data_IF_593034509185
#
_entry.id   IF_593034509185
#
_cell.length_a   1.000
_cell.length_b   1.000
_cell.length_c   1.000
_cell.angle_alpha   90.00
_cell.angle_beta   90.00
_cell.angle_gamma   90.00
#
_symmetry.space_group_name_H-M   'P 1'
#
loop_
_entity.id
_entity.type
_entity.pdbx_description
1 polymer ?
#
# COMPACT_ATOMS: atom_id res chain seq x y z
N UNK A 1 -11.34 6.32 -2.46
CA UNK A 1 -10.96 5.54 -1.75
C UNK A 1 -10.04 6.54 -0.17
N UNK A 2 -10.17 6.24 1.07
CA UNK A 2 -8.98 7.33 2.09
C UNK A 2 -8.05 7.57 1.52
N UNK A 3 -7.41 6.65 0.94
CA UNK A 3 -5.77 6.95 0.38
C UNK A 3 -5.75 7.98 -0.49
N UNK A 4 -6.85 8.08 -1.64
CA UNK A 4 -6.66 9.55 -2.64
C UNK A 4 -7.33 10.10 -2.03
N UNK A 5 -8.34 10.54 -0.93
CA UNK A 5 -8.49 11.57 -0.28
C UNK A 5 -7.77 12.24 0.66
N UNK A 6 -6.73 11.48 1.16
CA UNK A 6 -5.60 11.59 2.20
C UNK A 6 -4.27 12.58 0.93
N UNK A 7 -4.21 12.22 -0.09
CA UNK A 7 -3.09 12.65 -0.87
C UNK A 7 -3.86 13.96 -1.47
N UNK A 8 -4.88 14.10 -1.23
CA UNK A 8 -6.17 15.59 -2.34
C UNK A 8 -5.69 16.77 -1.09
N UNK A 9 -4.81 16.20 0.33
CA UNK A 9 -5.22 17.53 1.10
C UNK A 9 -3.54 17.79 1.19
N UNK A 10 -2.89 17.53 -0.25
CA UNK A 10 -1.47 18.08 -0.03
C UNK A 10 -1.81 19.43 -0.47
N UNK A 11 -2.67 20.05 -1.49
CA UNK A 11 -3.02 21.00 -1.85
C UNK A 11 -3.44 21.72 -0.89
N UNK A 12 -3.88 21.36 0.00
CA UNK A 12 -3.96 22.36 1.61
C UNK A 12 -3.12 22.88 1.98
N UNK A 13 -1.81 22.01 2.36
CA UNK A 13 -0.58 22.28 2.74
C UNK A 13 0.46 23.01 1.71
N UNK A 14 1.05 24.00 2.63
CA UNK A 14 2.05 25.17 2.35
C UNK A 14 3.51 24.23 1.32
N UNK A 15 3.80 23.77 2.15
CA UNK A 15 5.09 22.97 1.94
C UNK A 15 5.14 21.82 0.91
N UNK A 16 3.53 20.73 1.03
CA UNK A 16 3.47 19.54 0.07
C UNK A 16 3.09 20.56 -1.15
N UNK A 17 2.25 21.70 -1.35
CA UNK A 17 1.64 22.25 -2.78
C UNK A 17 2.90 22.59 -3.44
N UNK A 18 3.66 23.06 -2.75
CA UNK A 18 5.15 23.91 -3.13
C UNK A 18 5.64 22.84 -4.60
N UNK A 19 6.01 21.61 -4.23
CA UNK A 19 6.32 20.12 -4.71
C UNK A 19 5.36 19.83 -5.41
N UNK A 20 4.14 19.63 -5.80
CA UNK A 20 3.04 19.59 -6.45
C UNK A 20 1.86 20.23 -6.99
N UNK A 21 2.13 20.89 -7.81
CA UNK A 21 2.18 22.38 -8.48
C UNK A 21 0.70 21.68 -9.67
N UNK A 22 -0.11 22.46 -10.01
CA UNK A 22 -1.18 22.01 -11.02
C UNK A 22 -0.18 22.00 -11.97
N UNK A 23 -0.21 21.25 -13.29
CA UNK A 23 -1.23 20.36 -13.38
C UNK A 23 -0.64 18.85 -12.72
N UNK A 24 0.36 18.62 -12.13
CA UNK A 24 1.20 17.51 -11.32
C UNK A 24 0.90 17.93 -10.20
N UNK A 25 -0.25 17.75 -9.27
CA UNK A 25 -0.70 17.35 -7.54
C UNK A 25 -0.16 15.70 -7.64
N UNK A 26 0.04 15.79 -6.09
CA UNK A 26 0.76 14.75 -5.43
C UNK A 26 -0.30 13.08 -5.90
N UNK A 27 -1.96 13.41 -6.18
CA UNK A 27 -2.65 11.69 -6.59
C UNK A 27 -2.16 12.17 -8.17
N UNK A 28 -1.88 12.75 -9.14
CA UNK A 28 -2.17 12.51 -10.17
C UNK A 28 -0.17 12.18 -10.47
N UNK A 29 0.57 12.30 -9.83
CA UNK A 29 2.08 12.42 -9.92
C UNK A 29 2.21 10.97 -9.52
N UNK A 30 1.54 10.59 -8.30
CA UNK A 30 1.48 8.98 -7.97
C UNK A 30 0.71 8.01 -9.02
N UNK A 31 -0.21 8.71 -9.79
CA UNK A 31 -0.54 7.72 -10.62
C UNK A 31 0.07 7.58 -11.51
N UNK A 32 0.87 8.64 -12.40
CA UNK A 32 2.16 8.52 -13.67
C UNK A 32 2.65 7.65 -12.98
N UNK A 33 3.77 8.08 -11.79
CA UNK A 33 4.90 7.20 -11.42
C UNK A 33 4.34 5.38 -11.44
N UNK A 34 2.92 5.06 -10.68
CA UNK A 34 2.50 3.62 -10.57
C UNK A 34 2.70 3.27 -12.33
N UNK A 35 1.63 4.26 -13.02
CA UNK A 35 1.97 3.39 -14.28
C UNK A 35 3.41 2.93 -15.08
N UNK A 36 4.16 4.06 -14.77
CA UNK A 36 6.12 3.95 -15.59
C UNK A 36 6.88 3.09 -14.58
N UNK A 37 6.14 2.48 -13.37
CA UNK A 37 6.88 1.34 -12.58
C UNK A 37 5.73 -0.14 -13.21
N UNK A 38 5.27 -0.07 -13.70
CA UNK A 38 4.40 -0.83 -14.51
C UNK A 38 4.93 -1.39 -15.88
N UNK A 39 5.33 0.02 -16.46
CA UNK A 39 6.15 -0.22 -18.08
C UNK A 39 7.09 -0.19 -17.93
N UNK A 40 8.21 0.03 -17.08
CA UNK A 40 9.51 -0.46 -16.84
C UNK A 40 9.77 -0.41 -15.04
N UNK A 41 9.54 -1.85 -14.99
CA UNK A 41 9.42 -2.77 -13.71
C UNK A 41 11.41 -2.72 -13.17
N UNK A 42 12.23 -2.34 -13.90
CA UNK A 42 13.95 -2.43 -13.68
C UNK A 42 13.96 -1.25 -13.62
N UNK A 43 13.79 0.17 -13.71
CA UNK A 43 14.92 1.20 -13.59
C UNK A 43 14.57 1.54 -12.16
N UNK A 44 16.07 2.93 -12.17
CA UNK A 44 16.31 2.61 -10.76
C UNK A 44 15.46 2.27 -9.36
N UNK A 45 15.03 3.30 -9.87
CA UNK A 45 14.08 3.17 -8.25
C UNK A 45 12.57 2.49 -8.01
N UNK A 46 11.63 1.98 -9.33
CA UNK A 46 11.32 0.79 -9.33
C UNK A 46 12.66 -0.86 -8.96
N UNK A 47 13.40 -0.69 -8.94
CA UNK A 47 13.93 -1.59 -8.86
C UNK A 47 14.44 -2.25 -7.03
N UNK A 48 14.49 -0.56 -6.33
CA UNK A 48 14.62 -0.64 -5.11
C UNK A 48 13.46 -1.22 -4.25
N UNK A 49 12.06 -0.96 -5.08
CA UNK A 49 11.09 -1.67 -3.94
C UNK A 49 11.19 -3.31 -3.78
N UNK A 50 12.19 -3.99 -4.55
CA UNK A 50 12.55 -5.20 -4.63
C UNK A 50 12.64 -5.56 -2.99
N UNK A 51 13.64 -4.99 -2.87
CA UNK A 51 14.50 -4.91 -1.32
C UNK A 51 13.29 -4.66 0.03
N UNK A 52 11.61 -4.26 -0.49
CA UNK A 52 11.08 -4.20 0.40
C UNK A 52 10.63 -5.64 1.10
N UNK A 53 11.37 -5.82 2.78
CA UNK A 53 10.62 -6.99 3.06
C UNK A 53 9.63 -8.12 2.85
N UNK A 54 8.53 -7.28 3.32
CA UNK A 54 6.84 -7.84 3.41
C UNK A 54 6.86 -7.35 1.95
N UNK A 55 6.84 -6.43 0.69
CA UNK A 55 6.25 -6.45 -0.36
C UNK A 55 6.91 -6.45 -1.35
N UNK A 56 8.48 -6.83 -1.57
CA UNK A 56 9.27 -6.64 -3.12
C UNK A 56 8.76 -8.14 -3.27
N UNK A 57 7.85 -8.66 -3.51
CA UNK A 57 7.58 -10.02 -3.97
C UNK A 57 6.66 -9.22 -4.98
N UNK A 58 6.06 -8.61 -4.68
CA UNK A 58 4.97 -7.65 -5.92
C UNK A 58 5.47 -6.74 -6.69
N UNK A 59 4.86 -6.41 -8.11
CA UNK A 59 5.24 -5.91 -8.67
C UNK A 59 5.69 -4.55 -8.16
N UNK A 60 6.78 -3.45 -8.77
CA UNK A 60 7.53 -2.45 -7.57
C UNK A 60 5.56 -1.55 -7.68
N UNK A 61 4.65 -1.37 -8.69
CA UNK A 61 3.60 -0.52 -8.22
C UNK A 61 2.79 -1.19 -6.97
N UNK A 62 2.37 -2.38 -7.44
CA UNK A 62 1.84 -2.84 -5.96
C UNK A 62 2.35 -2.64 -4.53
N UNK A 63 3.99 -3.09 -4.85
CA UNK A 63 4.71 -2.91 -3.73
C UNK A 63 4.51 -1.29 -2.98
N UNK A 64 5.00 -0.37 -4.16
CA UNK A 64 5.01 1.19 -3.57
C UNK A 64 3.31 1.02 -2.76
N UNK A 65 2.04 1.41 -3.64
CA UNK A 65 0.94 1.06 -2.84
C UNK A 65 0.70 0.49 -1.85
N UNK A 66 0.89 -0.58 -1.43
CA UNK A 66 1.23 -1.27 -0.03
C UNK A 66 1.56 -0.55 0.84
N UNK A 67 2.95 -0.17 0.26
CA UNK A 67 4.02 0.97 1.33
C UNK A 67 3.34 2.06 1.66
N UNK A 68 2.64 3.20 0.74
CA UNK A 68 2.36 3.53 0.89
C UNK A 68 0.68 3.41 2.00
N UNK A 69 0.06 2.66 1.69
CA UNK A 69 -1.10 1.99 2.57
C UNK A 69 -0.61 1.76 4.25
N UNK A 70 0.81 0.78 4.33
CA UNK A 70 1.18 0.54 5.71
C UNK A 70 1.96 2.02 6.44
N UNK A 71 2.35 3.53 5.25
CA UNK A 71 2.90 4.69 5.90
C UNK A 71 1.33 5.26 6.57
N UNK A 72 0.38 5.01 5.62
CA UNK A 72 -1.19 6.09 5.95
C UNK A 72 -1.89 5.55 7.13
N UNK A 73 -1.65 4.60 7.14
CA UNK A 73 -1.94 3.91 8.58
C UNK A 73 -1.58 4.38 10.05
N UNK A 74 -0.01 4.77 9.53
CA UNK A 74 0.67 5.38 11.00
C UNK A 74 0.86 6.52 11.05
N UNK A 75 0.63 6.93 12.23
CA UNK A 75 0.54 8.63 12.43
C UNK A 75 1.93 9.38 12.16
N UNK A 76 2.90 8.49 12.48
CA UNK A 76 4.65 9.50 12.13
C UNK A 76 4.57 9.37 10.73
N UNK A 77 4.69 8.13 10.06
CA UNK A 77 5.08 7.72 9.23
C UNK A 77 4.18 8.12 7.96
N UNK A 78 3.06 8.71 7.82
CA UNK A 78 2.07 9.38 7.23
C UNK A 78 2.50 10.84 6.06
N UNK A 79 3.23 11.29 7.48
CA UNK A 79 3.48 12.64 7.02
C UNK A 79 4.73 12.79 5.91
N UNK A 80 5.53 11.34 5.83
CA UNK A 80 6.41 11.40 5.09
C UNK A 80 5.86 10.60 3.53
N UNK A 81 4.74 10.41 3.42
CA UNK A 81 4.35 9.79 2.28
C UNK A 81 4.32 11.07 0.87
N UNK A 82 4.67 12.46 1.16
CA UNK A 82 4.12 13.34 -0.04
C UNK A 82 5.75 13.24 -0.59
N UNK A 83 6.81 13.60 0.57
CA UNK A 83 8.54 13.43 0.06
C UNK A 83 8.86 12.11 -0.80
N UNK A 84 8.03 10.88 -0.40
CA UNK A 84 8.49 9.44 -0.48
C UNK A 84 8.32 9.50 -1.92
N UNK A 85 6.99 10.21 -2.22
CA UNK A 85 6.44 10.14 -3.67
C UNK A 85 7.37 10.77 -4.46
N UNK A 86 7.45 12.33 -4.36
CA UNK A 86 8.45 13.51 -4.90
C UNK A 86 9.74 12.72 -5.64
N UNK A 87 10.22 12.19 -4.18
CA UNK A 87 11.80 11.14 -4.82
C UNK A 87 11.39 9.95 -5.87
N UNK A 88 10.60 9.27 -5.55
CA UNK A 88 10.71 8.57 -6.54
C UNK A 88 10.15 9.11 -7.81
N UNK A 89 9.02 10.14 -7.79
CA UNK A 89 8.58 10.62 -9.39
C UNK A 89 10.03 11.09 -10.10
N UNK A 90 10.94 11.43 -9.15
CA UNK A 90 12.33 12.44 -9.76
C UNK A 90 13.51 11.46 -9.95
N UNK A 91 13.36 10.15 -9.04
CA UNK A 91 14.96 9.64 -9.07
C UNK A 91 15.89 9.28 -9.92
N UNK A 92 16.28 10.69 -9.01
CA UNK A 92 17.60 11.42 -9.26
C UNK A 92 18.47 10.35 -8.76
N UNK A 93 20.09 10.73 -8.71
CA UNK A 93 20.86 9.48 -8.16
C UNK A 93 21.22 9.97 -6.41
N UNK A 94 20.83 10.91 -6.26
CA UNK A 94 20.58 11.12 -4.57
C UNK A 94 19.62 11.12 -4.11
N UNK A 95 18.57 10.84 -4.66
CA UNK A 95 16.81 10.35 -4.77
C UNK A 95 17.04 8.84 -4.44
N UNK A 96 17.84 7.99 -5.33
CA UNK A 96 17.72 6.61 -5.25
C UNK A 96 18.66 6.11 -4.03
N UNK A 97 19.58 6.99 -3.85
CA UNK A 97 20.36 6.97 -2.33
C UNK A 97 19.51 6.97 -1.06
N UNK A 98 18.43 7.92 -1.12
CA UNK A 98 18.03 8.74 0.38
C UNK A 98 16.60 7.34 0.25
N UNK A 99 15.76 6.70 -0.61
CA UNK A 99 14.69 6.20 -1.23
C UNK A 99 15.55 4.09 -0.29
N UNK A 100 16.55 4.07 -0.80
CA UNK A 100 17.63 3.38 -0.50
C UNK A 100 17.24 3.13 1.17
N UNK A 101 18.08 4.32 1.41
CA UNK A 101 18.37 4.38 3.25
C UNK A 101 16.61 4.11 3.36
N UNK A 102 15.79 4.78 3.39
CA UNK A 102 14.03 4.88 3.73
C UNK A 102 13.53 3.44 3.68
N UNK A 103 14.09 3.13 2.52
CA UNK A 103 13.68 0.93 2.07
C UNK A 103 14.25 0.63 3.79
N UNK A 104 15.35 0.62 3.96
CA UNK A 104 16.13 -0.22 4.85
C UNK A 104 15.48 0.15 6.69
N UNK A 105 15.45 1.82 6.89
CA UNK A 105 14.54 2.16 7.88
C UNK A 105 13.33 1.54 7.96
N UNK A 106 12.39 1.50 7.12
CA UNK A 106 11.26 1.05 6.92
C UNK A 106 11.15 -0.87 7.24
N UNK A 107 12.33 -1.16 6.55
CA UNK A 107 12.10 -2.59 6.84
C UNK A 107 12.55 -3.17 8.25
N UNK A 108 13.44 -2.07 9.02
CA UNK A 108 14.20 -2.33 10.60
C UNK A 108 12.54 -2.16 11.27
N UNK A 109 11.90 -0.82 11.10
CA UNK A 109 10.97 -0.37 11.53
C UNK A 109 9.44 -1.52 11.76
N UNK A 110 9.49 -2.25 10.72
CA UNK A 110 8.09 -3.28 10.37
C UNK A 110 8.49 -4.24 10.98
N UNK A 111 9.92 -4.88 11.52
CA UNK A 111 10.37 -5.93 12.46
C UNK A 111 11.04 -5.64 13.71
N UNK A 112 10.61 -4.26 14.22
CA UNK A 112 10.98 -3.98 15.61
C UNK A 112 9.96 -4.38 16.18
N UNK A 113 9.92 -4.72 17.40
CA UNK A 113 9.06 -5.10 18.63
C UNK A 113 8.67 -4.46 19.20
N UNK A 114 7.49 -4.03 19.58
CA UNK A 114 6.43 -3.34 20.28
C UNK A 114 6.22 -3.72 21.73
N UNK A 115 5.91 -2.90 22.94
CA UNK A 115 5.33 -3.28 23.65
C UNK A 115 3.87 -3.59 23.27
N UNK A 116 2.91 -2.83 22.20
CA UNK A 116 1.73 -3.20 21.93
C UNK A 116 2.05 -4.63 21.14
N UNK A 117 2.65 -5.08 21.16
CA UNK A 117 2.96 -6.40 20.18
C UNK A 117 2.16 -7.93 21.32
N UNK A 118 2.84 -7.71 22.83
CA UNK A 118 2.17 -8.33 23.78
C UNK A 118 0.59 -7.95 23.83
N UNK A 119 0.05 -7.25 23.23
CA UNK A 119 -1.30 -7.31 22.91
C UNK A 119 -2.33 -7.44 21.88
N UNK A 120 -1.31 -7.84 20.79
CA UNK A 120 -1.78 -7.81 19.39
C UNK A 120 -2.81 -9.46 19.80
N UNK A 121 -3.68 -9.92 19.28
CA UNK A 121 -4.27 -11.04 18.74
C UNK A 121 -4.18 -10.97 17.36
N UNK A 122 -4.05 -11.48 16.71
CA UNK A 122 -4.45 -12.01 15.57
C UNK A 122 -6.04 -12.90 15.35
N UNK A 123 -6.31 -13.24 16.31
CA UNK A 123 -7.72 -13.71 16.46
C UNK A 123 -8.72 -12.83 16.31
N UNK A 124 -8.62 -11.96 17.47
CA UNK A 124 -9.21 -10.70 17.66
C UNK A 124 -9.62 -9.86 16.21
N UNK A 125 -8.01 -9.57 15.58
CA UNK A 125 -8.22 -8.68 14.61
C UNK A 125 -8.75 -9.20 13.82
N UNK A 126 -8.12 -10.63 13.23
CA UNK A 126 -9.05 -11.37 11.75
C UNK A 126 -10.35 -10.90 12.23
N UNK A 127 -11.62 -11.34 13.59
CA UNK A 127 -12.23 -10.99 13.77
C UNK A 127 -13.43 -9.62 13.26
N UNK A 128 -12.72 -8.79 13.64
CA UNK A 128 -13.10 -7.34 13.72
C UNK A 128 -12.64 -7.08 12.35
N UNK A 129 -11.87 -7.14 11.69
CA UNK A 129 -11.47 -6.91 10.36
C UNK A 129 -12.36 -7.83 9.26
N UNK A 130 -12.78 -8.73 9.26
CA UNK A 130 -13.65 -9.57 8.71
C UNK A 130 -15.39 -9.24 8.72
N UNK A 131 -15.58 -8.85 9.83
CA UNK A 131 -16.79 -8.17 10.17
C UNK A 131 -17.52 -6.98 10.05
N UNK A 132 -16.08 -6.02 10.17
CA UNK A 132 -16.77 -4.71 9.74
C UNK A 132 -16.19 -4.28 8.60
N UNK A 133 -14.85 -4.70 7.86
CA UNK A 133 -14.08 -4.40 6.81
C UNK A 133 -14.52 -4.91 4.98
N UNK A 134 -14.93 -5.74 5.69
CA UNK A 134 -14.86 -6.84 4.22
C UNK A 134 -16.66 -7.07 3.82
N UNK A 135 -16.87 -6.60 2.39
CA UNK A 135 -18.59 -6.61 2.35
C UNK A 135 -18.63 -8.60 2.11
N UNK A 136 -19.95 -8.81 2.36
CA UNK A 136 -20.98 -9.64 2.27
C UNK A 136 -21.65 -9.77 1.28
N UNK A 137 -21.62 -10.98 0.15
CA UNK A 137 -20.84 -11.73 -0.23
C UNK A 137 -19.47 -11.05 -0.45
N UNK A 138 -18.64 -11.86 -0.23
CA UNK A 138 -16.85 -11.76 -0.88
C UNK A 138 -16.97 -11.35 -2.48
N UNK A 139 -16.36 -10.01 -2.63
CA UNK A 139 -16.23 -9.65 -4.22
C UNK A 139 -15.17 -11.00 -4.91
N UNK A 140 -15.31 -10.99 -5.75
CA UNK A 140 -14.51 -11.98 -6.80
C UNK A 140 -12.91 -11.71 -6.61
N UNK A 141 -12.20 -12.46 -6.44
CA UNK A 141 -10.50 -11.86 -6.92
C UNK A 141 -10.21 -11.16 -7.83
N UNK A 142 -11.02 -11.08 -9.05
CA UNK A 142 -10.48 -10.14 -10.40
C UNK A 142 -11.30 -8.88 -9.56
N UNK A 143 -12.44 -9.00 -9.14
CA UNK A 143 -13.00 -7.43 -8.73
C UNK A 143 -12.08 -6.98 -7.47
N UNK A 144 -11.82 -7.72 -6.84
CA UNK A 144 -11.02 -6.93 -5.52
C UNK A 144 -9.44 -6.36 -6.12
N UNK A 145 -8.58 -7.43 -7.31
CA UNK A 145 -7.62 -6.92 -7.51
C UNK A 145 -7.61 -5.81 -8.32
N UNK A 146 -9.10 -5.68 -9.23
CA UNK A 146 -9.33 -4.02 -9.86
C UNK A 146 -9.60 -3.02 -9.16
N UNK A 147 -10.04 -3.46 -8.13
CA UNK A 147 -9.97 -2.10 -6.75
C UNK A 147 -8.68 -1.75 -6.99
N UNK A 148 -7.74 -2.69 -6.39
CA UNK A 148 -6.58 -2.54 -6.48
C UNK A 148 -6.04 -1.65 -6.97
N UNK A 149 -5.51 -1.76 -7.52
CA UNK A 149 -5.09 -1.34 -9.12
C UNK A 149 -5.77 -0.20 -9.62
N UNK A 150 -7.14 0.25 -9.38
CA UNK A 150 -7.57 1.48 -9.61
C UNK A 150 -7.75 2.35 -8.60
N UNK A 151 -6.74 2.26 -7.46
CA UNK A 151 -6.60 3.20 -6.10
C UNK A 151 -5.26 3.31 -6.60
N UNK A 152 -4.64 4.77 -5.65
CA UNK A 152 -3.14 5.25 -5.46
C UNK A 152 -2.52 4.77 -4.60
N UNK A 153 -3.77 4.58 -3.44
CA UNK A 153 -3.10 3.85 -1.86
C UNK A 153 -4.13 2.51 -1.40
N UNK A 154 -3.69 1.87 -1.47
CA UNK A 154 -4.99 0.17 -1.24
C UNK A 154 -4.19 -0.30 -0.48
N UNK A 155 -5.08 -1.18 0.98
CA UNK A 155 -4.73 -1.88 1.39
C UNK A 155 -4.50 -3.72 0.68
N UNK A 156 -3.81 -4.49 0.72
CA UNK A 156 -3.71 -5.74 -0.49
C UNK A 156 -4.94 -6.64 0.06
N UNK A 157 -6.07 -6.46 0.29
CA UNK A 157 -7.21 -7.17 0.35
C UNK A 157 -7.31 -8.21 -0.39
N UNK A 158 -7.06 -8.43 -1.48
CA UNK A 158 -7.13 -9.11 -2.79
C UNK A 158 -6.14 -10.12 -2.70
N UNK A 159 -5.07 -10.53 -1.58
CA UNK A 159 -4.15 -11.66 -1.04
C UNK A 159 -4.96 -12.29 0.01
N UNK A 160 -6.25 -11.74 0.80
CA UNK A 160 -6.66 -11.77 1.99
C UNK A 160 -7.57 -13.25 1.83
N UNK A 161 -8.29 -13.57 0.60
CA UNK A 161 -9.51 -14.29 0.34
C UNK A 161 -9.40 -15.80 1.00
N UNK A 162 -8.48 -16.46 1.09
CA UNK A 162 -7.71 -17.88 1.62
C UNK A 162 -8.32 -17.42 2.84
N UNK A 163 -7.44 -17.11 3.73
CA UNK A 163 -7.59 -16.64 4.59
C UNK A 163 -9.67 -16.27 5.14
N UNK A 164 -9.87 -14.96 5.16
CA UNK A 164 -11.14 -14.70 4.97
C UNK A 164 -12.34 -15.92 4.72
N UNK A 165 -11.99 -16.96 3.87
CA UNK A 165 -13.09 -17.86 3.37
C UNK A 165 -12.56 -18.86 4.58
N UNK A 166 -11.50 -19.35 4.96
CA UNK A 166 -10.89 -20.25 6.14
C UNK A 166 -11.83 -19.95 7.41
N UNK A 167 -11.40 -18.48 7.89
CA UNK A 167 -12.17 -18.30 9.19
C UNK A 167 -13.71 -17.85 8.87
N UNK A 168 -14.32 -17.49 8.33
CA UNK A 168 -15.83 -16.78 8.02
C UNK A 168 -16.62 -18.48 7.64
N UNK A 169 -15.98 -19.10 6.95
CA UNK A 169 -17.08 -20.31 6.27
C UNK A 169 -18.31 -19.92 5.23
N UNK A 170 -17.83 -18.78 4.64
CA UNK A 170 -18.99 -18.53 4.14
C UNK A 170 -18.80 -19.20 2.83
N UNK A 171 -20.28 -19.66 2.23
CA UNK A 171 -20.69 -19.66 1.16
C UNK A 171 -20.59 -19.48 -0.19
N UNK A 172 -19.79 -18.58 -0.65
CA UNK A 172 -20.05 -17.74 -1.56
C UNK A 172 -19.24 -18.64 -2.55
N UNK A 173 -19.63 -18.17 -3.87
CA UNK A 173 -18.60 -18.53 -5.48
C UNK A 173 -17.44 -17.82 -5.50
N UNK A 174 -16.94 -17.04 -4.82
CA UNK A 174 -15.45 -16.59 -3.91
C UNK A 174 -14.70 -16.87 -3.19
N UNK A 175 -15.39 -17.85 -2.24
CA UNK A 175 -15.01 -19.13 -1.37
C UNK A 175 -14.91 -20.60 -2.05
N UNK A 176 -15.80 -20.87 -2.36
CA UNK A 176 -15.87 -22.24 -2.96
C UNK A 176 -14.94 -22.49 -3.73
N UNK A 177 -13.70 -21.81 -4.16
CA UNK A 177 -12.56 -21.89 -5.10
C UNK A 177 -11.24 -22.47 -3.86
N UNK A 178 -11.68 -22.14 -3.21
CA UNK A 178 -10.58 -22.78 -1.90
C UNK A 178 -10.65 -23.85 -0.55
N UNK A 179 -12.13 -24.16 -1.52
CA UNK A 179 -12.10 -25.72 -0.40
C UNK A 179 -12.25 -25.64 0.83
N UNK A 180 -12.44 -24.42 1.55
CA UNK A 180 -12.52 -24.17 3.03
C UNK A 180 -14.03 -24.58 3.77
N UNK A 181 -14.98 -25.47 3.06
CA UNK A 181 -16.19 -25.56 3.35
C UNK A 181 -16.70 -26.05 2.57
#
# INVERSE_FOLDING_TARGET
MVGDRFLEFCSKDVICNSHFKKPNTLPKTLRGLLADFDKDPNSTCATLLKDMKIFGQFSPSAALSLTLDRMLIDAELRKLIPPVVYRFNRCEAKDADVLSQFIYYINAYGSASTQDDAFYSPLLFSLITYSEMYERPLPSKTEMERRFKSALVSAGAFAEPPQYCAFTKEKSKACEEFNYG
#
